data_IF_631941301008
#
_entry.id   IF_631941301008
#
_cell.length_a   1.000
_cell.length_b   1.000
_cell.length_c   1.000
_cell.angle_alpha   90.00
_cell.angle_beta   90.00
_cell.angle_gamma   90.00
#
_symmetry.space_group_name_H-M   'P 1'
#
loop_
_entity.id
_entity.type
_entity.pdbx_description
1 polymer ?
#
# COMPACT_ATOMS: atom_id res chain seq x y z
N UNK A 1 -12.68 1.61 31.93
CA UNK A 1 -12.18 1.24 31.04
C UNK A 1 -12.79 -0.54 31.10
N UNK A 2 -13.88 -1.88 30.07
CA UNK A 2 -14.59 -1.83 30.75
C UNK A 2 -13.59 -3.11 29.83
N UNK A 3 -12.86 -4.02 30.63
CA UNK A 3 -12.32 -5.41 29.71
C UNK A 3 -13.44 -6.40 30.08
N UNK A 4 -14.92 -6.37 30.23
CA UNK A 4 -15.89 -6.74 30.20
C UNK A 4 -16.09 -7.66 28.87
N UNK A 5 -15.97 -7.32 27.46
CA UNK A 5 -15.86 -8.01 26.17
C UNK A 5 -14.54 -8.87 26.13
N UNK A 6 -13.56 -8.24 26.55
CA UNK A 6 -12.28 -9.36 26.41
C UNK A 6 -12.68 -10.82 27.37
N UNK A 7 -12.73 -10.29 28.32
CA UNK A 7 -13.23 -11.37 29.53
C UNK A 7 -14.37 -12.37 29.12
N UNK A 8 -15.47 -11.89 28.53
CA UNK A 8 -16.34 -12.86 27.55
C UNK A 8 -16.30 -13.68 26.30
N UNK A 9 -14.43 -13.13 25.63
CA UNK A 9 -14.42 -13.99 24.82
C UNK A 9 -14.07 -15.48 25.56
N UNK A 10 -13.88 -16.41 24.39
CA UNK A 10 -13.56 -18.03 24.76
C UNK A 10 -11.80 -18.03 24.30
N UNK A 11 -11.92 -18.82 24.74
CA UNK A 11 -10.38 -19.67 24.47
C UNK A 11 -9.62 -18.95 22.83
N UNK A 12 -10.60 -19.58 21.98
CA UNK A 12 -10.16 -19.63 20.81
C UNK A 12 -10.17 -18.18 19.97
N UNK A 13 -10.69 -17.59 20.75
CA UNK A 13 -11.54 -15.59 20.41
C UNK A 13 -10.53 -15.54 20.70
N UNK A 14 -9.61 -15.38 22.21
CA UNK A 14 -8.40 -14.85 23.06
C UNK A 14 -7.85 -14.73 22.31
N UNK A 15 -6.87 -16.18 21.47
CA UNK A 15 -5.54 -16.76 20.38
C UNK A 15 -6.20 -15.45 19.30
N UNK A 16 -7.73 -16.16 19.17
CA UNK A 16 -7.67 -15.14 17.75
C UNK A 16 -7.31 -13.54 17.36
N UNK A 17 -7.72 -12.74 18.85
CA UNK A 17 -7.98 -11.35 18.87
C UNK A 17 -6.44 -11.19 18.78
N UNK A 18 -5.20 -12.08 19.85
CA UNK A 18 -4.17 -11.62 19.75
C UNK A 18 -2.99 -11.99 18.56
N UNK A 19 -3.36 -12.89 17.41
CA UNK A 19 -2.99 -12.96 16.56
C UNK A 19 -3.47 -12.04 15.55
N UNK A 20 -4.88 -11.23 15.34
CA UNK A 20 -5.59 -10.08 14.40
C UNK A 20 -4.79 -8.84 15.28
N UNK A 21 -4.24 -8.60 16.46
CA UNK A 21 -3.62 -7.36 16.49
C UNK A 21 -2.18 -7.25 16.14
N UNK A 22 -1.28 -8.71 16.15
CA UNK A 22 -0.08 -8.66 15.90
C UNK A 22 -0.22 -8.79 14.39
N UNK A 23 -0.95 -9.04 13.57
CA UNK A 23 -1.41 -9.05 12.33
C UNK A 23 -1.37 -7.75 11.73
N UNK A 24 -2.48 -6.92 12.50
CA UNK A 24 -2.91 -5.24 11.79
C UNK A 24 -1.56 -4.58 12.37
N UNK A 25 -1.13 -4.84 13.69
CA UNK A 25 0.22 -3.78 13.62
C UNK A 25 1.46 -3.83 12.60
N UNK A 26 1.84 -5.55 12.53
CA UNK A 26 2.60 -5.65 11.32
C UNK A 26 2.32 -5.23 10.25
N UNK A 27 1.27 -5.21 9.45
CA UNK A 27 0.53 -5.14 8.39
C UNK A 27 0.10 -3.89 7.83
N UNK A 28 -0.44 -3.12 8.99
CA UNK A 28 -0.89 -1.48 8.75
C UNK A 28 -2.61 -1.89 7.98
N UNK A 29 -2.26 -2.64 7.19
CA UNK A 29 -3.74 -2.50 6.58
C UNK A 29 -4.50 -4.05 6.25
N UNK A 30 -5.71 -4.37 6.32
CA UNK A 30 -6.66 -5.14 6.71
C UNK A 30 -7.52 -5.71 5.27
N UNK A 31 -7.24 -5.20 4.08
CA UNK A 31 -8.22 -5.20 2.81
C UNK A 31 -9.32 -6.67 3.27
N UNK A 32 -10.46 -6.50 2.91
CA UNK A 32 -11.45 -7.20 3.05
C UNK A 32 -11.62 -8.50 2.30
N UNK A 33 -11.45 -7.67 1.50
CA UNK A 33 -11.02 -9.70 -0.32
C UNK A 33 -9.77 -9.39 -0.20
N UNK A 34 -9.79 -11.32 0.02
CA UNK A 34 -7.84 -11.53 -0.31
C UNK A 34 -7.67 -11.91 -2.04
N UNK A 35 -6.48 -11.89 -2.04
CA UNK A 35 -6.14 -11.77 -3.79
C UNK A 35 -6.75 -12.96 -4.59
N UNK A 36 -7.50 -13.77 -3.89
CA UNK A 36 -8.65 -15.20 -4.43
C UNK A 36 -9.77 -14.45 -4.38
N UNK A 37 -10.20 -13.73 -3.88
CA UNK A 37 -11.17 -13.15 -3.70
C UNK A 37 -12.26 -13.76 -2.71
N UNK A 38 -11.62 -14.32 -1.69
CA UNK A 38 -12.37 -14.73 -0.56
C UNK A 38 -12.26 -13.46 0.64
N UNK A 39 -13.20 -14.00 1.57
CA UNK A 39 -13.42 -12.75 2.61
C UNK A 39 -12.19 -12.90 4.15
N UNK A 40 -11.40 -12.40 3.80
CA UNK A 40 -9.93 -12.61 5.20
C UNK A 40 -10.83 -12.75 6.28
N UNK A 41 -10.17 -13.52 6.90
CA UNK A 41 -10.47 -14.00 8.21
C UNK A 41 -10.35 -12.97 9.50
N UNK A 42 -8.82 -12.53 9.02
CA UNK A 42 -8.44 -11.02 10.15
C UNK A 42 -9.25 -10.21 9.86
N UNK A 43 -9.63 -10.15 8.13
CA UNK A 43 -10.56 -8.78 7.96
C UNK A 43 -11.83 -9.18 9.11
N UNK A 44 -12.88 -10.26 8.88
CA UNK A 44 -14.10 -10.51 9.37
C UNK A 44 -13.86 -10.13 11.06
N UNK A 45 -13.05 -11.22 12.28
CA UNK A 45 -12.55 -11.18 12.99
C UNK A 45 -12.65 -9.88 13.55
N UNK A 46 -11.62 -8.79 12.95
CA UNK A 46 -11.42 -7.36 13.72
C UNK A 46 -12.75 -6.51 13.42
N UNK A 47 -13.85 -7.02 12.34
CA UNK A 47 -14.87 -5.80 12.22
C UNK A 47 -15.70 -6.41 13.36
N UNK A 48 -16.06 -7.49 13.43
CA UNK A 48 -17.12 -8.40 14.45
C UNK A 48 -16.85 -7.98 15.90
N UNK A 49 -15.58 -7.84 16.29
CA UNK A 49 -14.97 -7.46 17.25
C UNK A 49 -14.27 -5.99 17.52
N UNK A 50 -14.81 -4.91 16.55
CA UNK A 50 -14.08 -3.60 16.17
C UNK A 50 -13.94 -2.71 17.22
N UNK A 51 -14.92 -2.09 18.15
CA UNK A 51 -14.80 -1.58 19.47
C UNK A 51 -13.57 -2.01 20.29
N UNK A 52 -13.38 -3.54 20.96
CA UNK A 52 -12.47 -4.07 21.33
C UNK A 52 -11.19 -4.10 20.60
N UNK A 53 -11.03 -3.93 19.82
CA UNK A 53 -9.84 -3.78 18.91
C UNK A 53 -9.08 -1.77 19.31
N UNK A 54 -10.53 -1.44 19.48
CA UNK A 54 -10.27 -0.01 18.99
C UNK A 54 -9.89 0.74 20.50
N UNK A 55 -9.77 -0.16 21.61
CA UNK A 55 -10.40 0.52 22.93
C UNK A 55 -8.70 -0.37 23.34
N UNK A 56 -8.14 -1.61 23.20
CA UNK A 56 -6.92 -2.53 23.06
C UNK A 56 -5.69 -1.09 22.38
N UNK A 57 -6.04 -1.47 21.11
CA UNK A 57 -4.62 -0.38 20.67
C UNK A 57 -4.82 0.97 21.15
N UNK A 58 -5.85 1.66 21.43
CA UNK A 58 -5.61 3.30 22.22
C UNK A 58 -5.05 3.00 23.25
N UNK A 59 -4.86 2.06 24.46
CA UNK A 59 -3.82 2.13 25.05
C UNK A 59 -2.03 2.50 24.88
N UNK A 60 -2.21 2.00 23.41
CA UNK A 60 -1.10 2.12 22.65
C UNK A 60 -0.35 2.88 22.13
N UNK A 61 -1.30 4.01 22.25
CA UNK A 61 -1.23 5.36 21.40
C UNK A 61 -1.88 4.86 19.44
N UNK A 62 -2.77 4.21 19.54
CA UNK A 62 -3.03 3.99 17.99
C UNK A 62 -4.35 3.72 18.33
N UNK A 63 -4.96 4.19 17.04
CA UNK A 63 -6.19 4.17 16.27
C UNK A 63 -6.61 3.03 15.60
N UNK A 64 -7.69 2.54 15.27
CA UNK A 64 -7.93 1.59 14.30
C UNK A 64 -9.43 2.35 13.28
N UNK A 65 -9.50 2.43 12.41
CA UNK A 65 -10.41 3.00 11.01
C UNK A 65 -10.76 1.89 10.57
N UNK A 66 -12.32 1.94 10.30
CA UNK A 66 -12.72 0.91 8.99
C UNK A 66 -13.46 2.05 8.09
N UNK A 67 -12.57 1.92 6.75
CA UNK A 67 -12.83 2.59 5.80
C UNK A 67 -13.71 1.15 5.00
N UNK A 68 -15.12 2.14 4.85
CA UNK A 68 -16.26 1.00 4.38
C UNK A 68 -16.47 1.34 2.86
N UNK A 69 -16.22 1.94 1.99
CA UNK A 69 -16.12 2.24 0.63
C UNK A 69 -15.17 1.34 0.23
N UNK A 70 -13.84 1.47 0.81
CA UNK A 70 -12.81 0.69 -0.22
C UNK A 70 -12.56 -0.61 0.74
N UNK A 71 -13.47 -1.08 1.77
CA UNK A 71 -13.71 -2.29 2.40
C UNK A 71 -11.93 -2.34 2.82
N UNK A 72 -11.53 -1.39 3.55
CA UNK A 72 -10.05 -1.61 4.45
C UNK A 72 -10.06 -1.67 5.56
N UNK A 73 -9.94 -2.21 6.79
CA UNK A 73 -9.35 -2.08 8.36
C UNK A 73 -7.93 -1.24 7.91
N UNK A 74 -7.87 -0.24 9.00
CA UNK A 74 -6.13 0.03 9.33
C UNK A 74 -6.03 0.52 10.30
N UNK A 75 -4.85 0.65 11.03
CA UNK A 75 -4.38 1.29 12.25
C UNK A 75 -3.39 2.68 11.76
N UNK A 76 -3.57 3.79 12.66
CA UNK A 76 -2.83 4.63 12.91
C UNK A 76 -1.93 5.32 14.42
N UNK A 77 -0.49 5.64 14.04
CA UNK A 77 -0.29 5.65 15.43
C UNK A 77 -0.60 7.19 15.61
N UNK A 78 -1.17 8.07 17.38
CA UNK A 78 -1.66 9.05 16.95
C UNK A 78 -0.74 10.05 17.19
N UNK A 79 0.25 9.65 17.83
CA UNK A 79 1.48 10.44 17.69
C UNK A 79 2.83 10.68 17.01
N UNK A 80 2.10 9.89 15.50
CA UNK A 80 2.58 10.36 14.41
C UNK A 80 4.18 9.09 14.51
N UNK A 81 4.31 8.62 15.76
CA UNK A 81 5.22 7.52 15.62
C UNK A 81 5.14 6.46 14.69
N UNK A 82 6.25 5.39 14.45
CA UNK A 82 6.51 4.59 13.12
C UNK A 82 5.66 4.81 11.78
N UNK A 83 5.86 6.59 11.44
CA UNK A 83 6.12 6.98 10.09
C UNK A 83 6.63 5.89 9.32
N UNK A 84 6.69 4.94 8.40
CA UNK A 84 7.40 4.55 7.64
C UNK A 84 8.02 5.28 6.91
N UNK A 85 9.30 5.96 6.49
CA UNK A 85 9.74 6.73 4.97
C UNK A 85 10.31 5.60 4.62
N UNK A 86 9.94 6.05 2.94
CA UNK A 86 9.92 6.12 1.66
C UNK A 86 11.38 6.06 1.26
N UNK A 87 12.07 5.85 0.64
CA UNK A 87 13.36 6.30 -0.89
C UNK A 87 12.40 6.57 -1.59
N UNK A 88 13.28 7.49 -2.88
CA UNK A 88 12.77 8.07 -3.61
C UNK A 88 12.06 7.31 -4.81
N UNK A 89 12.63 5.51 -5.20
CA UNK A 89 11.82 4.72 -5.93
C UNK A 89 11.09 4.06 -5.05
N UNK A 90 10.72 3.39 -4.08
CA UNK A 90 9.56 3.02 -3.27
C UNK A 90 8.73 4.17 -3.61
N UNK A 91 8.71 5.55 -3.26
CA UNK A 91 7.62 6.32 -3.56
C UNK A 91 7.47 6.41 -5.08
N UNK A 92 7.94 6.88 -5.83
CA UNK A 92 7.94 6.69 -7.43
C UNK A 92 6.91 4.98 -7.67
N UNK A 93 7.30 4.00 -7.39
CA UNK A 93 6.65 2.75 -7.22
C UNK A 93 5.15 2.93 -6.69
N UNK A 94 4.90 3.47 -5.37
CA UNK A 94 3.84 3.52 -5.04
C UNK A 94 2.62 4.72 -5.85
N UNK A 95 3.05 5.64 -5.66
CA UNK A 95 2.69 6.77 -6.68
C UNK A 95 2.18 6.39 -7.65
N UNK A 96 3.05 5.44 -8.65
CA UNK A 96 2.48 4.87 -10.01
C UNK A 96 1.55 3.70 -9.66
N UNK A 97 1.71 3.13 -8.90
CA UNK A 97 0.59 1.96 -8.78
C UNK A 97 -0.88 2.78 -8.63
N UNK A 98 -0.76 4.34 -7.65
CA UNK A 98 -1.67 4.54 -7.52
C UNK A 98 -2.93 5.04 -8.50
N UNK A 99 -2.02 5.34 -9.65
CA UNK A 99 -2.36 6.27 -10.76
C UNK A 99 -3.12 4.82 -11.41
N UNK A 100 -2.26 3.99 -11.68
CA UNK A 100 -2.73 2.59 -12.18
C UNK A 100 -4.03 2.35 -11.49
N UNK A 101 -4.36 2.18 -10.25
CA UNK A 101 -5.25 1.51 -9.58
C UNK A 101 -6.31 2.89 -9.66
N UNK A 102 -6.61 4.14 -10.05
CA UNK A 102 -7.09 4.89 -10.20
C UNK A 102 -7.95 4.39 -11.99
N UNK A 103 -7.47 4.37 -12.43
CA UNK A 103 -7.73 4.53 -14.38
C UNK A 103 -8.23 3.56 -14.50
N UNK A 104 -7.72 1.88 -13.56
CA UNK A 104 -8.66 0.66 -13.74
C UNK A 104 -9.72 0.68 -12.99
N UNK A 105 -9.95 1.19 -12.17
CA UNK A 105 -11.48 1.67 -10.95
C UNK A 105 -12.47 2.61 -12.36
N UNK A 106 -11.96 3.47 -13.04
CA UNK A 106 -12.68 4.26 -13.53
C UNK A 106 -13.00 4.04 -15.72
N UNK A 107 -12.62 2.80 -15.74
CA UNK A 107 -12.71 1.47 -16.76
C UNK A 107 -13.61 0.88 -16.48
N UNK A 108 -14.61 1.06 -15.14
CA UNK A 108 -15.33 0.06 -14.96
C UNK A 108 -15.13 -1.32 -14.14
N UNK A 109 -13.83 -1.13 -14.08
CA UNK A 109 -13.18 -2.16 -13.53
C UNK A 109 -13.93 -3.64 -12.33
N UNK A 110 -14.15 -4.51 -12.51
CA UNK A 110 -14.82 -5.58 -12.14
C UNK A 110 -13.39 -5.78 -11.40
N UNK A 111 -13.95 -7.24 -10.41
CA UNK A 111 -12.90 -7.96 -9.60
C UNK A 111 -11.93 -7.84 -10.11
N UNK A 112 -10.77 -7.95 -10.75
CA UNK A 112 -9.20 -7.53 -11.22
C UNK A 112 -8.89 -6.49 -11.49
N UNK A 113 -9.27 -4.83 -11.14
CA UNK A 113 -9.01 -3.72 -11.41
C UNK A 113 -7.85 -3.97 -10.63
N UNK A 114 -6.82 -3.33 -10.82
CA UNK A 114 -5.25 -3.67 -10.36
C UNK A 114 -4.65 -4.61 -10.44
N UNK A 115 -4.82 -5.75 -11.22
CA UNK A 115 -3.52 -7.14 -11.55
C UNK A 115 -2.76 -6.21 -12.76
N UNK A 116 -1.48 -6.16 -12.35
CA UNK A 116 -0.25 -5.08 -13.36
C UNK A 116 0.47 -6.71 -13.13
N UNK A 117 1.28 -6.55 -14.76
CA UNK A 117 2.77 -7.39 -14.01
C UNK A 117 4.00 -5.88 -13.77
N UNK A 118 4.75 -6.57 -13.20
CA UNK A 118 6.61 -5.95 -13.35
C UNK A 118 6.67 -5.02 -14.72
N UNK A 119 6.29 -5.93 -15.52
CA UNK A 119 6.75 -5.22 -17.16
C UNK A 119 6.23 -3.90 -17.37
N UNK A 120 4.67 -3.91 -17.19
CA UNK A 120 3.97 -3.08 -17.29
C UNK A 120 4.03 -2.09 -16.11
N UNK A 121 4.30 -2.28 -14.83
CA UNK A 121 4.15 -1.03 -13.84
C UNK A 121 5.86 -0.46 -14.32
N UNK A 122 6.91 -1.04 -14.80
CA UNK A 122 7.92 -0.70 -15.68
C UNK A 122 8.14 0.52 -16.54
N UNK A 123 7.03 0.01 -17.37
CA UNK A 123 7.00 0.95 -18.57
C UNK A 123 5.89 1.70 -18.70
N UNK A 124 5.13 2.06 -17.54
CA UNK A 124 4.70 3.29 -17.32
C UNK A 124 5.32 4.11 -16.19
N UNK A 125 6.05 3.68 -15.67
CA UNK A 125 7.17 4.39 -14.54
C UNK A 125 8.20 5.69 -15.77
N UNK A 126 8.79 4.60 -16.99
CA UNK A 126 9.68 4.84 -17.79
C UNK A 126 9.02 6.14 -18.85
N UNK A 127 8.29 5.14 -19.09
CA UNK A 127 7.47 5.45 -20.74
C UNK A 127 5.88 6.29 -20.99
N UNK A 128 5.07 6.12 -19.74
CA UNK A 128 4.31 6.82 -19.59
C UNK A 128 3.96 8.28 -18.68
N UNK A 129 4.97 7.81 -17.56
CA UNK A 129 4.67 9.29 -16.61
C UNK A 129 6.29 9.73 -16.75
N UNK A 130 7.33 9.19 -17.43
CA UNK A 130 8.39 9.85 -17.23
C UNK A 130 8.97 10.12 -15.88
N UNK A 131 8.95 9.22 -14.91
CA UNK A 131 9.46 9.21 -13.40
C UNK A 131 10.45 8.97 -13.57
N UNK A 132 11.08 8.00 -13.98
CA UNK A 132 12.48 7.14 -14.37
C UNK A 132 13.17 7.26 -15.68
N UNK A 133 14.07 7.68 -15.80
CA UNK A 133 15.37 7.56 -17.17
C UNK A 133 15.12 6.58 -17.19
N UNK A 134 15.71 5.64 -16.33
CA UNK A 134 16.16 4.01 -16.76
C UNK A 134 15.35 3.31 -15.84
N UNK A 135 15.59 1.99 -15.99
CA UNK A 135 15.10 0.62 -15.41
C UNK A 135 15.90 0.73 -14.33
N UNK A 136 15.21 0.87 -12.96
CA UNK A 136 16.52 0.41 -11.71
C UNK A 136 16.76 -0.96 -11.33
N UNK A 137 17.93 -1.18 -10.64
CA UNK A 137 18.35 -1.84 -10.03
C UNK A 137 16.95 -3.30 -9.72
N UNK A 138 16.96 -4.20 -9.96
CA UNK A 138 16.29 -5.19 -9.79
C UNK A 138 16.16 -5.68 -8.26
N UNK A 139 17.65 -5.32 -7.24
CA UNK A 139 17.32 -6.15 -5.85
C UNK A 139 16.47 -4.67 -5.56
N UNK A 140 17.35 -3.19 -5.91
CA UNK A 140 16.34 -1.80 -5.39
C UNK A 140 14.68 -2.09 -5.58
N UNK A 141 14.14 -2.55 -6.54
CA UNK A 141 12.78 -2.41 -7.22
C UNK A 141 12.35 -3.30 -6.47
N UNK A 142 13.20 -5.02 -6.12
CA UNK A 142 12.55 -6.11 -5.27
C UNK A 142 11.94 -5.53 -3.80
N UNK A 143 13.07 -4.99 -3.30
CA UNK A 143 13.09 -4.88 -2.27
C UNK A 143 11.93 -3.30 -1.60
N UNK A 144 11.72 -2.51 -2.30
CA UNK A 144 10.32 -1.92 -2.81
C UNK A 144 9.45 -2.58 -2.57
N UNK A 145 8.88 -3.16 -3.84
CA UNK A 145 7.64 -3.94 -3.83
C UNK A 145 7.91 -5.08 -2.41
N UNK A 146 8.55 -5.73 -2.11
CA UNK A 146 8.55 -6.47 -0.63
C UNK A 146 7.62 -5.52 0.53
N UNK A 147 8.36 -3.91 0.62
CA UNK A 147 8.32 -2.94 1.37
C UNK A 147 6.27 -2.73 1.18
N UNK A 148 6.17 -3.06 -0.05
CA UNK A 148 4.65 -2.65 -0.56
C UNK A 148 3.68 -3.54 -0.18
N UNK A 149 4.33 -4.97 -0.46
CA UNK A 149 3.76 -5.89 0.03
C UNK A 149 2.89 -6.49 1.47
N UNK A 150 4.30 -6.29 2.11
CA UNK A 150 4.27 -6.09 3.42
C UNK A 150 3.49 -5.53 4.40
N UNK A 151 2.95 -4.43 3.62
CA UNK A 151 1.70 -3.53 4.67
C UNK A 151 0.85 -4.00 3.64
N UNK A 152 0.46 -4.97 2.93
CA UNK A 152 -0.77 -5.28 2.29
C UNK A 152 -1.36 -4.05 1.17
N UNK A 153 -0.39 -3.34 0.65
CA UNK A 153 -0.65 -2.56 -0.09
C UNK A 153 -0.86 -3.28 -1.48
N UNK A 154 0.17 -4.05 -2.17
CA UNK A 154 0.16 -5.13 -2.92
C UNK A 154 0.38 -6.53 -2.75
N UNK A 155 -0.21 -7.32 -3.13
CA UNK A 155 -0.34 -9.17 -3.32
C UNK A 155 0.54 -9.03 -4.54
N UNK A 156 1.38 -10.08 -4.17
CA UNK A 156 2.65 -11.27 -5.19
C UNK A 156 1.44 -12.04 -5.57
N UNK A 157 1.16 -12.36 -6.85
CA UNK A 157 0.14 -13.81 -7.48
C UNK A 157 1.38 -14.51 -8.11
N UNK A 158 2.49 -14.60 -8.61
CA UNK A 158 4.07 -15.17 -8.75
C UNK A 158 4.90 -15.55 -8.13
N UNK A 159 5.50 -16.54 -8.45
CA UNK A 159 6.73 -16.64 -7.33
C UNK A 159 8.14 -15.65 -7.00
N UNK A 160 8.58 -15.03 -8.17
CA UNK A 160 9.57 -13.92 -8.15
C UNK A 160 9.32 -12.32 -8.97
N UNK A 161 9.94 -11.44 -8.22
CA UNK A 161 9.33 -10.53 -8.47
C UNK A 161 10.82 -9.87 -10.16
N UNK A 162 12.05 -10.73 -9.76
CA UNK A 162 12.62 -10.79 -11.26
C UNK A 162 12.30 -10.52 -12.90
N UNK A 163 11.01 -11.69 -12.39
CA UNK A 163 10.69 -11.78 -13.84
C UNK A 163 9.45 -10.38 -14.04
N UNK A 164 9.89 -10.17 -15.40
CA UNK A 164 8.95 -8.97 -15.91
C UNK A 164 7.48 -9.59 -16.29
N UNK A 165 6.71 -11.04 -16.19
CA UNK A 165 5.95 -11.12 -16.14
C UNK A 165 5.17 -11.64 -14.84
N UNK A 166 5.99 -11.38 -13.92
CA UNK A 166 5.66 -11.44 -12.46
C UNK A 166 3.79 -10.46 -12.42
N UNK A 167 3.06 -11.21 -11.94
CA UNK A 167 2.18 -10.44 -11.99
C UNK A 167 1.66 -9.81 -10.17
N UNK A 168 1.34 -9.09 -10.49
CA UNK A 168 1.21 -8.50 -9.14
C UNK A 168 -0.55 -7.88 -9.13
N UNK A 169 -1.09 -7.89 -7.84
CA UNK A 169 -2.57 -6.70 -7.52
C UNK A 169 -2.46 -5.66 -6.48
N UNK A 170 -2.79 -5.21 -7.01
CA UNK A 170 -2.81 -3.83 -6.12
C UNK A 170 -4.20 -3.75 -5.30
N UNK A 171 -3.98 -3.43 -4.05
CA UNK A 171 -5.09 -3.62 -2.67
C UNK A 171 -5.82 -2.12 -3.09
N UNK A 172 -7.16 -2.29 -2.40
CA UNK A 172 -7.62 -0.78 -2.15
C UNK A 172 -6.94 0.11 -1.09
N UNK A 173 -6.41 -0.81 -0.20
CA UNK A 173 -5.37 -0.56 1.03
C UNK A 173 -4.64 0.87 0.40
N UNK A 174 -4.06 1.00 -1.13
CA UNK A 174 -3.35 1.57 -1.90
C UNK A 174 -4.02 3.13 -1.88
N UNK A 175 -5.16 3.32 -2.10
CA UNK A 175 -6.00 4.29 -1.77
C UNK A 175 -6.03 4.94 -0.49
N UNK A 176 -6.10 3.73 0.60
CA UNK A 176 -6.40 4.85 2.35
C UNK A 176 -4.68 5.58 2.38
N UNK A 177 -3.52 4.60 1.60
CA UNK A 177 -2.26 5.09 1.84
C UNK A 177 -1.77 6.59 1.32
N UNK A 178 -2.12 7.05 0.17
CA UNK A 178 -2.29 7.89 -0.59
C UNK A 178 -3.59 8.10 -1.22
N UNK A 179 -4.08 9.09 -0.30
CA UNK A 179 -5.33 9.90 -0.68
C UNK A 179 -5.01 10.59 -1.55
N UNK A 180 -6.08 10.96 -2.67
CA UNK A 180 -5.87 11.69 -3.96
C UNK A 180 -5.60 12.73 -3.88
N UNK A 181 -5.27 13.55 -3.12
CA UNK A 181 -4.78 14.85 -3.10
C UNK A 181 -3.35 14.92 -2.95
N UNK A 182 -3.37 14.13 -1.89
CA UNK A 182 -1.28 13.63 -1.67
C UNK A 182 -0.83 12.89 -3.29
N UNK A 183 -1.40 12.48 -3.89
CA UNK A 183 -1.01 11.61 -4.80
C UNK A 183 -0.86 12.81 -6.11
N UNK A 184 -1.70 13.46 -6.17
CA UNK A 184 -1.76 14.71 -6.71
C UNK A 184 -0.44 15.95 -7.03
N UNK A 185 -0.57 16.19 -5.65
CA UNK A 185 0.58 16.90 -5.12
C UNK A 185 1.96 16.28 -5.31
N UNK A 186 2.47 15.03 -5.03
CA UNK A 186 3.40 14.52 -4.84
C UNK A 186 3.86 13.91 -6.36
N UNK A 187 2.71 13.84 -7.36
CA UNK A 187 3.34 13.32 -8.70
C UNK A 187 3.32 14.74 -9.48
N UNK A 188 2.92 15.63 -9.41
CA UNK A 188 3.53 17.22 -9.51
C UNK A 188 4.56 17.95 -9.24
N UNK A 189 5.18 17.30 -8.01
CA UNK A 189 6.35 17.37 -7.11
C UNK A 189 7.91 16.69 -7.77
N UNK A 190 7.45 15.63 -8.59
CA UNK A 190 8.35 14.53 -8.80
C UNK A 190 8.39 15.53 -10.39
N UNK A 191 7.36 15.48 -11.04
CA UNK A 191 8.08 16.16 -12.26
C UNK A 191 8.78 17.49 -12.48
N UNK A 192 8.51 17.94 -11.42
CA UNK A 192 8.96 19.50 -11.53
C UNK A 192 10.56 19.00 -11.19
N UNK A 193 10.88 17.99 -10.30
CA UNK A 193 12.31 17.98 -10.04
C UNK A 193 13.06 17.46 -10.85
N UNK A 194 12.31 16.13 -12.06
CA UNK A 194 12.98 15.58 -12.85
C UNK A 194 12.93 16.69 -14.34
N UNK A 195 11.88 17.43 -14.39
CA UNK A 195 12.12 18.69 -15.50
C UNK A 195 13.79 19.80 -14.91
N UNK A 196 13.26 20.01 -13.82
CA UNK A 196 14.97 21.05 -13.78
C UNK A 196 16.15 20.35 -13.63
N UNK A 197 16.00 19.01 -13.55
CA UNK A 197 17.51 18.21 -13.12
C UNK A 197 17.78 17.93 -14.96
N UNK A 198 16.82 17.69 -16.20
CA UNK A 198 17.11 17.43 -17.36
C UNK A 198 17.42 18.81 -18.01
N UNK A 199 17.07 19.99 -17.40
CA UNK A 199 17.69 20.99 -18.05
C UNK A 199 19.07 21.42 -17.49
N UNK A 200 19.27 21.00 -16.23
CA UNK A 200 20.47 21.29 -16.12
C UNK A 200 21.51 20.57 -16.22
N UNK A 201 21.29 19.23 -16.99
CA UNK A 201 22.16 18.47 -18.10
C UNK A 201 22.43 18.64 -19.11
N UNK A 202 21.22 19.72 -19.77
CA UNK A 202 21.98 19.91 -21.52
C UNK A 202 22.43 21.38 -21.40
N UNK A 203 22.90 22.09 -20.52
CA UNK A 203 23.56 22.78 -20.26
C UNK A 203 25.35 23.44 -20.00
N UNK A 204 25.25 21.77 -19.78
CA UNK A 204 26.86 21.38 -19.65
C UNK A 204 27.05 20.89 -20.70
N UNK A 205 26.49 20.75 -21.41
CA UNK A 205 26.61 20.69 -22.68
C UNK A 205 26.91 21.27 -24.14
N UNK A 206 27.19 22.42 -23.76
CA UNK A 206 27.33 22.91 -24.96
C UNK A 206 28.85 24.30 -24.45
N UNK A 207 29.31 23.35 -24.17
CA UNK A 207 30.94 24.13 -24.46
C UNK A 207 32.23 23.49 -24.90
N UNK A 208 32.01 23.85 -26.05
CA UNK A 208 33.37 23.83 -26.98
C UNK A 208 33.03 24.26 -28.45
#
# INVERSE_FOLDING_TARGET
MSWTEFELLNQKEREEFTRCCAYIMARTYVPRDTPNMTISKEYSFIQSKFPLFDEYLALSGWRIYLDRTLAVIYVRNIEGFNKLRLDKLTTLIIITMRLIFEEKRMDGGTLNAGLITVGELLTKMINEFSLLPKKPNNRELKDSLRILEQHNIIYKMSDNYDDMECKIKILPSIAVAIPNDRCRTVYEKLRAEEEENSDENNDEGSID
#
